data_IF_320655632881
#
_entry.id   IF_320655632881
#
_cell.length_a   1.000
_cell.length_b   1.000
_cell.length_c   1.000
_cell.angle_alpha   90.00
_cell.angle_beta   90.00
_cell.angle_gamma   90.00
#
_symmetry.space_group_name_H-M   'P 1'
#
loop_
_entity.id
_entity.type
_entity.pdbx_description
1 polymer ?
#
# COMPACT_ATOMS: atom_id res chain seq x y z
N UNK A 1 42.81 38.07 12.38
CA UNK A 1 42.44 37.67 11.51
C UNK A 1 43.07 36.11 10.74
N UNK A 2 44.11 35.29 11.53
CA UNK A 2 44.65 34.30 11.37
C UNK A 2 43.40 33.19 12.22
N UNK A 3 43.24 33.62 13.45
CA UNK A 3 41.84 32.94 14.30
C UNK A 3 41.01 32.71 13.17
N UNK A 4 40.19 32.97 12.68
CA UNK A 4 39.15 33.26 11.93
C UNK A 4 38.93 31.99 10.71
N UNK A 5 40.66 32.45 10.43
CA UNK A 5 40.72 31.16 8.78
C UNK A 5 40.81 29.45 9.86
N UNK A 6 41.35 29.62 11.10
CA UNK A 6 41.31 28.25 11.81
C UNK A 6 39.55 27.84 11.97
N UNK A 7 38.65 28.87 12.53
CA UNK A 7 37.50 28.78 12.47
C UNK A 7 36.60 28.49 11.34
N UNK A 8 36.91 28.86 10.22
CA UNK A 8 36.56 28.43 8.98
C UNK A 8 36.45 26.78 8.69
N UNK A 9 38.00 26.62 8.64
CA UNK A 9 38.63 25.51 8.50
C UNK A 9 38.32 24.27 9.10
N UNK A 10 37.81 24.23 10.52
CA UNK A 10 37.05 23.66 11.03
C UNK A 10 35.82 23.21 10.83
N UNK A 11 34.80 24.13 10.21
CA UNK A 11 33.27 23.87 9.83
C UNK A 11 33.35 23.30 8.38
N UNK A 12 34.18 23.02 7.90
CA UNK A 12 34.21 22.22 6.19
C UNK A 12 34.62 20.82 6.48
N UNK A 13 34.38 19.87 7.72
CA UNK A 13 34.26 18.99 7.55
C UNK A 13 33.15 18.19 8.35
N UNK A 14 32.42 18.46 8.22
CA UNK A 14 31.05 17.31 8.59
C UNK A 14 30.59 16.98 6.97
N UNK A 15 31.53 15.68 7.14
CA UNK A 15 31.31 15.02 6.03
C UNK A 15 29.67 13.80 6.52
N UNK A 16 28.09 14.69 5.89
CA UNK A 16 27.58 14.34 6.53
C UNK A 16 27.51 12.59 5.52
N UNK A 17 27.38 11.24 6.21
CA UNK A 17 26.62 9.73 5.81
C UNK A 17 25.37 10.01 5.91
N UNK A 18 24.65 10.54 5.01
CA UNK A 18 23.69 10.54 4.94
C UNK A 18 22.68 9.05 4.34
N UNK A 19 23.90 8.39 3.19
CA UNK A 19 23.11 7.26 2.20
C UNK A 19 22.80 6.46 2.47
N UNK A 20 23.99 5.94 3.58
CA UNK A 20 23.62 4.63 4.60
C UNK A 20 22.54 3.81 4.97
N UNK A 21 21.61 5.00 5.34
CA UNK A 21 19.78 4.96 5.63
C UNK A 21 19.04 4.52 4.78
N UNK A 22 19.13 5.32 3.32
CA UNK A 22 18.13 5.26 2.73
C UNK A 22 18.76 3.82 1.57
N UNK A 23 20.07 3.25 1.65
CA UNK A 23 19.98 1.93 0.70
C UNK A 23 19.76 0.74 1.94
N UNK A 24 19.00 1.01 2.92
CA UNK A 24 18.40 -0.57 4.09
C UNK A 24 17.26 0.01 4.12
N UNK A 25 16.42 0.60 3.48
CA UNK A 25 15.04 0.83 3.18
C UNK A 25 14.57 0.23 1.67
N UNK A 26 13.50 -0.51 2.44
CA UNK A 26 12.93 -1.12 0.91
C UNK A 26 10.99 -0.90 0.87
N UNK A 27 11.00 -0.73 -0.03
CA UNK A 27 9.21 -0.65 -0.46
C UNK A 27 9.25 -1.67 -1.28
N UNK A 28 7.77 -2.85 -0.58
CA UNK A 28 7.34 -3.17 -1.93
C UNK A 28 6.40 -3.31 -1.94
N UNK A 29 5.31 -4.35 -2.73
CA UNK A 29 3.73 -4.33 -2.61
C UNK A 29 3.56 -5.28 -3.88
N UNK A 30 2.70 -5.23 -4.11
CA UNK A 30 1.53 -6.02 -4.65
C UNK A 30 0.38 -5.42 -5.05
N UNK A 31 -0.60 -4.88 -6.20
CA UNK A 31 -1.66 -4.77 -6.72
C UNK A 31 -2.35 -5.47 -8.04
N UNK A 32 -3.58 -5.11 -7.57
CA UNK A 32 -4.53 -6.18 -8.50
C UNK A 32 -5.69 -5.62 -8.55
N UNK A 33 -6.05 -5.30 -10.19
CA UNK A 33 -7.67 -4.97 -10.17
C UNK A 33 -8.32 -5.99 -11.56
N UNK A 34 -9.59 -6.05 -10.90
CA UNK A 34 -10.45 -6.97 -11.27
C UNK A 34 -11.64 -6.45 -12.11
N UNK A 35 -11.92 -6.04 -13.84
CA UNK A 35 -13.20 -5.57 -13.67
C UNK A 35 -13.70 -6.62 -14.86
N UNK A 36 -15.04 -6.24 -14.77
CA UNK A 36 -15.95 -7.20 -15.60
C UNK A 36 -17.34 -6.47 -16.34
N UNK A 37 -17.23 -6.75 -17.39
CA UNK A 37 -18.95 -5.91 -18.33
C UNK A 37 -19.94 -6.83 -17.90
N UNK A 38 -21.00 -6.64 -17.74
CA UNK A 38 -21.91 -7.18 -17.54
C UNK A 38 -23.12 -6.86 -18.87
N UNK A 39 -23.99 -7.77 -19.99
CA UNK A 39 -24.33 -7.75 -20.39
C UNK A 39 -25.68 -8.82 -20.41
N UNK A 40 -26.84 -8.62 -20.80
CA UNK A 40 -27.82 -9.59 -20.38
C UNK A 40 -27.61 -10.63 -22.19
N UNK A 41 -27.61 -11.97 -21.55
CA UNK A 41 -27.69 -12.58 -22.43
C UNK A 41 -29.38 -13.62 -22.11
N UNK A 42 -30.08 -13.59 -22.49
CA UNK A 42 -31.46 -14.45 -22.42
C UNK A 42 -31.44 -15.32 -22.70
N UNK A 43 -30.92 -15.92 -23.64
CA UNK A 43 -30.59 -17.38 -24.58
C UNK A 43 -29.98 -18.46 -23.15
N UNK A 44 -29.05 -18.00 -22.63
CA UNK A 44 -28.45 -18.19 -21.26
C UNK A 44 -28.63 -18.37 -20.38
N UNK A 45 -29.65 -17.18 -19.73
CA UNK A 45 -30.31 -17.26 -18.69
C UNK A 45 -30.19 -16.16 -17.80
N UNK A 46 -28.90 -14.96 -18.65
CA UNK A 46 -28.43 -13.99 -17.95
C UNK A 46 -29.48 -12.67 -18.56
N UNK A 47 -30.63 -12.35 -17.51
CA UNK A 47 -31.68 -11.53 -17.31
C UNK A 47 -31.04 -9.97 -17.20
N UNK A 48 -31.91 -9.19 -17.84
CA UNK A 48 -31.52 -7.64 -17.14
C UNK A 48 -31.72 -7.32 -15.89
N UNK A 49 -33.02 -7.83 -15.69
CA UNK A 49 -33.31 -7.87 -14.25
C UNK A 49 -31.86 -8.83 -12.82
N UNK A 50 -31.72 -9.69 -13.47
CA UNK A 50 -30.46 -10.01 -12.74
C UNK A 50 -28.91 -9.35 -12.68
N UNK A 51 -29.08 -8.92 -13.59
CA UNK A 51 -27.81 -7.49 -13.50
C UNK A 51 -28.43 -6.00 -12.94
N UNK A 52 -29.67 -6.14 -12.88
CA UNK A 52 -29.73 -4.77 -11.91
C UNK A 52 -29.45 -3.40 -12.31
N UNK A 53 -28.91 -3.35 -13.28
CA UNK A 53 -28.96 -2.34 -14.26
C UNK A 53 -27.23 -1.86 -13.96
N UNK A 54 -26.62 -2.84 -13.89
CA UNK A 54 -24.80 -2.71 -13.23
C UNK A 54 -24.48 -3.10 -14.60
N UNK A 55 -23.54 -2.17 -15.30
CA UNK A 55 -22.92 -2.60 -16.13
C UNK A 55 -21.44 -2.51 -16.58
N UNK A 56 -21.22 -2.32 -15.00
CA UNK A 56 -19.58 -2.89 -15.14
C UNK A 56 -19.58 -3.15 -13.36
N UNK A 57 -18.77 -3.87 -12.89
CA UNK A 57 -18.17 -4.13 -12.11
C UNK A 57 -16.56 -4.15 -12.07
N UNK A 58 -16.13 -3.58 -10.39
CA UNK A 58 -14.83 -3.24 -10.52
C UNK A 58 -14.16 -3.57 -9.05
N UNK A 59 -13.40 -4.65 -8.63
CA UNK A 59 -12.19 -4.64 -7.29
C UNK A 59 -11.22 -4.91 -7.47
N UNK A 60 -10.51 -4.16 -6.72
CA UNK A 60 -8.78 -4.02 -6.55
C UNK A 60 -8.66 -3.71 -5.53
N UNK A 61 -7.03 -3.81 -5.27
CA UNK A 61 -6.11 -4.04 -3.85
C UNK A 61 -5.23 -3.48 -4.43
N UNK A 62 -4.32 -2.31 -3.53
CA UNK A 62 -2.94 -2.11 -3.28
C UNK A 62 -2.36 -2.55 -1.76
N UNK A 63 -0.72 -3.00 -2.22
CA UNK A 63 -0.56 -3.12 -1.03
C UNK A 63 0.61 -3.21 -0.78
N UNK A 64 1.03 -2.22 0.40
CA UNK A 64 2.59 -1.53 0.29
C UNK A 64 3.37 -1.78 1.75
N UNK A 65 4.87 -2.39 1.49
CA UNK A 65 5.38 -2.48 2.84
C UNK A 65 6.48 -1.99 2.89
N UNK A 66 6.74 -1.01 3.82
CA UNK A 66 8.33 -0.54 3.57
C UNK A 66 8.77 -1.52 4.99
N UNK A 67 10.51 -1.56 4.74
CA UNK A 67 11.21 -2.43 5.96
C UNK A 67 12.35 -1.42 6.01
N UNK A 68 12.48 -1.61 7.00
CA UNK A 68 14.36 -0.76 7.47
C UNK A 68 14.57 -1.18 8.78
N UNK A 69 15.72 -1.77 8.55
CA UNK A 69 16.48 -2.68 9.22
C UNK A 69 15.26 -3.79 10.22
N UNK A 70 15.08 -3.47 11.60
CA UNK A 70 14.28 -4.16 12.25
C UNK A 70 12.84 -3.51 12.38
N UNK A 71 12.81 -2.47 11.69
CA UNK A 71 11.06 -1.75 11.67
C UNK A 71 10.41 -2.54 10.57
N UNK A 72 8.97 -2.08 10.26
CA UNK A 72 8.42 -2.92 9.45
C UNK A 72 7.28 -1.92 9.39
N UNK A 73 6.62 -1.16 8.43
CA UNK A 73 5.23 -0.84 8.01
C UNK A 73 4.42 -1.09 6.86
N UNK A 74 3.18 -1.53 7.00
CA UNK A 74 2.27 -1.75 6.01
C UNK A 74 1.41 -1.28 5.64
N UNK A 75 0.85 -1.00 5.06
CA UNK A 75 -0.87 -0.44 4.77
C UNK A 75 -1.64 -1.15 3.34
N UNK A 76 -2.65 -2.13 3.24
CA UNK A 76 -3.29 -2.06 2.00
C UNK A 76 -4.90 -1.19 1.95
N UNK A 77 -5.14 -1.06 1.01
CA UNK A 77 -6.11 -0.38 0.02
C UNK A 77 -7.17 -0.94 -0.28
N UNK A 78 -8.41 -1.12 -0.03
CA UNK A 78 -8.78 -2.32 -0.97
C UNK A 78 -10.35 -1.28 -1.55
N UNK A 79 -10.92 -1.94 -2.79
CA UNK A 79 -11.86 -0.78 -3.29
C UNK A 79 -12.59 -2.30 -4.06
N UNK A 80 -13.92 -2.43 -3.63
CA UNK A 80 -15.06 -2.86 -3.97
C UNK A 80 -15.65 -2.55 -4.52
N UNK A 81 -15.78 -1.99 -5.63
CA UNK A 81 -16.85 -0.68 -6.54
C UNK A 81 -18.24 -1.55 -6.58
N UNK A 82 -19.05 -1.49 -7.32
CA UNK A 82 -19.86 -2.25 -7.83
C UNK A 82 -19.55 -3.79 -8.12
N UNK A 83 -19.90 -4.50 -6.95
CA UNK A 83 -19.39 -5.98 -6.49
C UNK A 83 -19.13 -6.85 -8.02
N UNK A 84 -17.89 -7.73 -8.37
CA UNK A 84 -18.26 -9.06 -9.40
C UNK A 84 -19.12 -9.86 -9.06
N UNK A 85 -19.62 -10.47 -10.00
CA UNK A 85 -20.54 -11.33 -10.00
C UNK A 85 -20.19 -12.47 -8.91
N UNK A 86 -20.67 -12.88 -7.86
CA UNK A 86 -20.45 -13.52 -6.79
C UNK A 86 -19.82 -13.23 -6.05
N UNK A 87 -19.19 -12.24 -5.64
CA UNK A 87 -18.86 -11.21 -4.12
C UNK A 87 -20.11 -10.69 -3.68
N UNK A 88 -19.92 -10.67 -2.13
CA UNK A 88 -20.37 -10.28 -1.48
C UNK A 88 -21.20 -8.85 -1.43
N UNK A 89 -22.42 -8.30 -1.85
CA UNK A 89 -22.60 -6.89 -2.15
C UNK A 89 -22.36 -6.63 -0.53
N UNK A 90 -22.54 -7.23 0.44
CA UNK A 90 -21.89 -6.42 1.38
C UNK A 90 -20.43 -5.74 1.85
N UNK A 91 -20.00 -6.20 0.68
CA UNK A 91 -18.35 -5.75 0.44
C UNK A 91 -18.16 -4.38 -0.10
N UNK A 92 -19.34 -4.08 -0.88
CA UNK A 92 -19.21 -2.79 -1.64
C UNK A 92 -18.80 -1.75 -0.76
N UNK A 93 -17.68 -1.11 -1.42
CA UNK A 93 -16.76 -0.02 -0.73
C UNK A 93 -15.75 0.08 -0.89
N UNK A 94 -15.00 1.07 -0.22
CA UNK A 94 -13.45 0.82 -0.44
C UNK A 94 -12.72 1.55 1.00
N UNK A 95 -11.97 1.49 1.53
CA UNK A 95 -10.82 1.64 2.30
C UNK A 95 -9.60 1.00 2.97
N UNK A 96 -8.61 1.45 3.46
CA UNK A 96 -7.67 0.33 4.43
C UNK A 96 -8.01 -0.45 5.73
N UNK A 97 -8.21 -1.47 5.16
CA UNK A 97 -8.92 -2.70 6.00
C UNK A 97 -7.22 -2.93 6.59
N UNK A 98 -5.89 -2.79 6.10
CA UNK A 98 -4.96 -3.24 7.01
C UNK A 98 -4.31 -1.98 7.30
N UNK A 99 -3.83 -1.79 8.24
CA UNK A 99 -2.62 -0.43 8.55
C UNK A 99 -1.93 -1.14 9.89
N UNK A 100 -0.50 -0.97 9.64
CA UNK A 100 0.33 -1.78 10.77
C UNK A 100 1.28 -1.12 10.87
N UNK A 101 2.21 -1.50 12.12
CA UNK A 101 3.67 -1.23 12.33
C UNK A 101 4.42 -1.86 13.09
N UNK A 102 5.32 -2.79 12.98
CA UNK A 102 5.96 -3.72 13.73
C UNK A 102 7.52 -3.35 13.63
N UNK A 103 8.33 -3.57 15.12
CA UNK A 103 9.23 -3.50 15.73
C UNK A 103 9.51 -4.71 16.03
N UNK A 104 10.70 -5.28 15.27
CA UNK A 104 11.34 -7.22 15.89
C UNK A 104 12.69 -7.12 15.74
N UNK A 105 13.00 -7.40 17.16
CA UNK A 105 14.67 -7.92 17.69
C UNK A 105 14.83 -9.54 17.98
N UNK A 106 15.69 -9.52 18.04
CA UNK A 106 16.44 -10.84 18.75
C UNK A 106 15.30 -11.37 19.70
N UNK A 107 14.84 -10.56 20.55
CA UNK A 107 14.21 -10.77 21.79
C UNK A 107 12.98 -10.97 21.94
N UNK A 108 12.31 -9.64 21.47
CA UNK A 108 11.22 -8.75 21.41
C UNK A 108 10.81 -8.69 20.16
N UNK A 109 9.58 -8.67 20.04
CA UNK A 109 8.60 -8.34 18.31
C UNK A 109 7.57 -7.48 19.36
N UNK A 110 7.26 -6.25 18.53
CA UNK A 110 5.71 -5.58 18.73
C UNK A 110 5.07 -5.15 17.52
N UNK A 111 3.41 -5.23 17.28
CA UNK A 111 2.96 -5.14 16.04
C UNK A 111 1.88 -3.83 16.72
N UNK A 112 1.67 -3.16 15.98
CA UNK A 112 0.67 -2.71 16.80
C UNK A 112 -0.64 -2.17 14.51
N UNK A 113 -1.51 -2.49 14.72
CA UNK A 113 -2.57 -1.82 13.72
C UNK A 113 -4.08 -2.55 14.06
#
# INVERSE_FOLDING_TARGET
MRKLLIFVLLLGFSQGYAQDFIDKAQVNGSFQIDGQYYQPDNAIGIYDSTIDGRKMGVNGFGNITYTLGKFSAGVRYEAFLTPLAGFDPLQEGNGFPYLWASYQTDFIGVTVG
#
